data_IF_939908060107
#
_entry.id   IF_939908060107
#
_cell.length_a   1.000
_cell.length_b   1.000
_cell.length_c   1.000
_cell.angle_alpha   90.00
_cell.angle_beta   90.00
_cell.angle_gamma   90.00
#
_symmetry.space_group_name_H-M   'P 1'
#
loop_
_entity.id
_entity.type
_entity.pdbx_description
1 polymer ?
#
# COMPACT_ATOMS: atom_id res chain seq x y z
N UNK A 1 20.39 23.14 7.60
CA UNK A 1 20.03 23.34 6.56
C UNK A 1 19.13 23.84 5.39
N UNK A 2 18.41 25.14 5.35
CA UNK A 2 17.43 25.45 4.54
C UNK A 2 16.84 24.90 3.22
N UNK A 3 16.34 23.69 3.35
CA UNK A 3 15.67 23.13 2.29
C UNK A 3 14.64 23.39 1.49
N UNK A 4 14.16 24.29 1.76
CA UNK A 4 12.84 24.88 1.91
C UNK A 4 12.86 25.56 0.54
N UNK A 5 13.98 26.38 -0.10
CA UNK A 5 13.93 27.13 -1.50
C UNK A 5 14.19 26.44 -2.75
N UNK A 6 13.90 25.21 -2.64
CA UNK A 6 14.14 24.04 -4.04
C UNK A 6 13.13 23.89 -4.89
N UNK A 7 11.70 24.69 -3.69
CA UNK A 7 10.23 24.56 -4.08
C UNK A 7 9.93 25.89 -5.65
N UNK A 8 10.76 26.20 -5.90
CA UNK A 8 10.64 26.60 -7.35
C UNK A 8 9.33 26.42 -8.35
N UNK A 9 9.10 26.98 -9.27
CA UNK A 9 7.80 27.31 -9.97
C UNK A 9 7.92 25.60 -10.68
N UNK A 10 6.79 25.07 -11.13
CA UNK A 10 6.60 23.58 -11.64
C UNK A 10 7.46 23.61 -13.35
N UNK A 11 7.11 24.85 -13.75
CA UNK A 11 7.97 25.52 -15.30
C UNK A 11 9.74 24.95 -15.05
N UNK A 12 9.78 25.69 -13.83
CA UNK A 12 11.19 26.02 -13.66
C UNK A 12 12.10 24.51 -13.46
N UNK A 13 11.05 23.29 -12.72
CA UNK A 13 11.48 22.52 -12.47
C UNK A 13 11.58 21.21 -14.10
N UNK A 14 10.55 21.87 -14.88
CA UNK A 14 10.25 20.79 -16.13
C UNK A 14 11.91 21.34 -17.07
N UNK A 15 12.34 22.37 -16.95
CA UNK A 15 13.47 22.95 -17.57
C UNK A 15 14.70 22.18 -17.03
N UNK A 16 14.84 22.22 -15.64
CA UNK A 16 16.04 21.30 -15.03
C UNK A 16 15.85 20.17 -15.45
N UNK A 17 14.52 19.28 -15.55
CA UNK A 17 14.35 18.33 -15.96
C UNK A 17 15.12 17.77 -17.09
N UNK A 18 14.56 18.50 -18.05
CA UNK A 18 14.72 17.66 -19.81
C UNK A 18 16.37 18.56 -19.84
N UNK A 19 17.20 18.98 -18.89
CA UNK A 19 18.55 19.27 -18.90
C UNK A 19 19.89 18.57 -18.75
N UNK A 20 18.94 17.27 -17.78
CA UNK A 20 19.41 15.87 -17.08
C UNK A 20 19.44 15.08 -17.46
N UNK A 21 20.60 14.47 -18.68
CA UNK A 21 20.77 13.14 -19.25
C UNK A 21 20.70 12.07 -18.49
N UNK A 22 21.48 12.06 -17.30
CA UNK A 22 21.73 11.10 -16.08
C UNK A 22 20.72 10.01 -15.33
N UNK A 23 19.19 10.70 -15.67
CA UNK A 23 17.67 10.11 -14.64
C UNK A 23 17.24 8.72 -14.84
N UNK A 24 17.89 8.34 -16.39
CA UNK A 24 17.38 7.22 -17.07
C UNK A 24 18.04 6.08 -17.05
N UNK A 25 17.83 4.78 -16.95
CA UNK A 25 18.64 3.70 -16.93
C UNK A 25 18.44 3.31 -18.45
N UNK A 26 19.46 2.36 -18.52
CA UNK A 26 19.48 1.73 -19.98
C UNK A 26 18.41 1.37 -20.44
N UNK A 27 16.94 0.90 -19.92
CA UNK A 27 15.82 0.31 -20.49
C UNK A 27 15.04 1.80 -20.35
N UNK A 28 15.25 3.08 -20.17
CA UNK A 28 14.93 4.28 -20.29
C UNK A 28 13.32 4.55 -19.05
N UNK A 29 13.99 3.45 -18.22
CA UNK A 29 13.16 3.88 -17.18
C UNK A 29 14.06 4.94 -16.12
N UNK A 30 12.88 5.64 -15.72
CA UNK A 30 13.63 6.78 -14.19
C UNK A 30 14.69 6.23 -13.13
N UNK A 31 15.59 6.58 -12.95
CA UNK A 31 16.33 5.87 -12.31
C UNK A 31 17.25 7.00 -11.44
N UNK A 32 17.16 6.73 -9.45
CA UNK A 32 17.99 7.83 -8.65
C UNK A 32 18.74 7.18 -8.14
N UNK A 33 19.61 5.98 -8.58
CA UNK A 33 19.91 5.03 -7.47
C UNK A 33 21.57 6.10 -7.66
N UNK A 34 21.90 7.23 -8.15
CA UNK A 34 23.35 8.12 -7.94
C UNK A 34 22.98 9.43 -7.93
N UNK A 35 21.29 9.26 -7.76
CA UNK A 35 21.38 11.12 -6.92
C UNK A 35 21.41 11.49 -6.20
N UNK A 36 22.29 12.76 -5.15
CA UNK A 36 21.67 13.01 -4.03
C UNK A 36 20.37 12.98 -3.31
N UNK A 37 20.36 13.12 -1.96
CA UNK A 37 19.22 13.39 -1.30
C UNK A 37 18.31 14.70 -1.95
N UNK A 38 18.87 15.68 -2.23
CA UNK A 38 18.18 17.06 -2.32
C UNK A 38 17.66 16.91 -3.78
N UNK A 39 18.00 15.78 -4.87
CA UNK A 39 17.53 15.72 -6.61
C UNK A 39 16.68 14.38 -5.97
N UNK A 40 16.73 13.51 -5.26
CA UNK A 40 15.65 12.27 -4.92
C UNK A 40 14.85 13.26 -4.16
N UNK A 41 14.85 14.09 -3.69
CA UNK A 41 13.39 15.15 -2.98
C UNK A 41 12.92 15.77 -3.97
N UNK A 42 13.53 15.97 -4.52
CA UNK A 42 13.06 17.29 -5.90
C UNK A 42 12.26 15.87 -6.89
N UNK A 43 13.19 15.21 -7.72
CA UNK A 43 12.34 14.06 -8.32
C UNK A 43 10.80 13.50 -7.26
N UNK A 44 11.02 13.15 -6.04
CA UNK A 44 9.62 12.87 -5.37
C UNK A 44 9.05 13.45 -5.57
N UNK A 45 9.15 14.99 -5.04
CA UNK A 45 7.57 15.91 -5.12
C UNK A 45 7.25 16.44 -6.59
N UNK A 46 7.94 16.54 -7.34
CA UNK A 46 7.53 16.48 -9.19
C UNK A 46 7.10 15.35 -9.88
N UNK A 47 7.31 14.22 -9.69
CA UNK A 47 6.91 13.22 -10.05
C UNK A 47 5.92 11.64 -9.56
N UNK A 48 6.82 11.83 -7.51
CA UNK A 48 5.97 10.42 -7.32
C UNK A 48 4.97 11.42 -6.32
N UNK A 49 4.71 11.90 -6.10
CA UNK A 49 3.58 13.05 -5.86
C UNK A 49 2.89 13.52 -7.14
N UNK A 50 3.22 14.62 -7.67
CA UNK A 50 1.99 15.32 -8.56
C UNK A 50 2.01 14.24 -9.84
N UNK A 51 2.02 13.12 -9.54
CA UNK A 51 1.33 12.12 -10.62
C UNK A 51 -0.01 12.66 -11.79
N UNK A 52 0.32 12.54 -12.88
CA UNK A 52 -0.94 12.63 -14.19
C UNK A 52 -1.99 13.89 -14.15
N UNK A 53 -1.77 15.19 -14.77
CA UNK A 53 -1.81 16.34 -14.78
C UNK A 53 -3.18 16.51 -14.17
N UNK A 54 -3.31 16.15 -12.62
CA UNK A 54 -4.59 16.32 -11.59
C UNK A 54 -3.63 16.99 -10.88
N UNK A 55 -3.55 18.85 -10.81
CA UNK A 55 -3.01 19.52 -9.87
C UNK A 55 -4.16 19.06 -8.63
N UNK A 56 -3.00 18.51 -7.37
CA UNK A 56 -3.34 18.42 -6.37
C UNK A 56 -4.52 19.86 -5.47
N UNK A 57 -5.10 19.49 -4.91
CA UNK A 57 -6.33 20.90 -4.49
C UNK A 57 -4.91 21.32 -3.53
N UNK A 58 -4.52 22.77 -3.39
CA UNK A 58 -3.88 23.57 -2.64
C UNK A 58 -3.60 22.96 -1.53
N UNK A 59 -4.49 22.68 -0.98
CA UNK A 59 -4.64 22.41 0.32
C UNK A 59 -3.82 21.26 0.71
N UNK A 60 -4.02 19.96 -0.19
CA UNK A 60 -3.32 18.71 -0.62
C UNK A 60 -1.90 18.70 -0.79
N UNK A 61 -1.22 19.50 -1.31
CA UNK A 61 0.03 20.31 -1.45
C UNK A 61 0.88 21.06 -0.24
N UNK A 62 -0.32 21.81 0.25
CA UNK A 62 0.29 22.38 2.04
C UNK A 62 0.05 21.48 2.75
N UNK A 63 -0.46 20.18 2.56
CA UNK A 63 -0.57 18.99 3.82
C UNK A 63 0.60 18.16 3.33
N UNK A 64 1.18 17.68 2.04
CA UNK A 64 2.43 16.99 1.88
C UNK A 64 3.28 17.55 2.33
N UNK A 65 3.56 19.09 1.77
CA UNK A 65 4.93 19.86 2.40
C UNK A 65 5.06 19.80 4.02
N UNK A 66 3.51 20.05 4.92
CA UNK A 66 3.82 20.03 6.21
C UNK A 66 4.34 18.66 6.79
N UNK A 67 4.10 17.27 6.22
CA UNK A 67 4.80 16.35 6.40
C UNK A 67 6.24 16.02 5.92
N UNK A 68 6.46 16.72 4.78
CA UNK A 68 7.65 16.18 4.19
C UNK A 68 8.69 17.19 5.43
N UNK A 69 8.48 18.25 6.39
CA UNK A 69 9.33 19.34 6.98
C UNK A 69 9.10 18.11 8.08
N UNK A 70 7.77 17.85 8.66
CA UNK A 70 8.40 17.08 9.68
C UNK A 70 9.60 15.56 9.69
N UNK A 71 9.22 15.14 8.54
CA UNK A 71 10.19 13.80 8.75
C UNK A 71 11.76 14.61 8.42
N UNK A 72 11.89 15.45 7.50
CA UNK A 72 13.15 15.82 7.43
C UNK A 72 13.54 16.27 8.70
N UNK A 73 12.72 16.78 9.17
CA UNK A 73 12.96 17.25 11.44
C UNK A 73 13.54 16.34 11.90
N UNK A 74 13.07 15.19 11.49
CA UNK A 74 13.58 14.12 12.46
C UNK A 74 14.37 13.78 12.37
N UNK A 75 15.01 13.57 10.82
CA UNK A 75 16.34 12.84 10.01
C UNK A 75 17.18 13.62 10.52
N UNK A 76 17.32 15.62 10.19
CA UNK A 76 18.31 16.02 11.05
C UNK A 76 18.37 15.71 12.58
N UNK A 77 17.28 16.14 13.55
CA UNK A 77 17.42 15.66 14.59
C UNK A 77 18.25 14.22 15.12
N UNK A 78 18.33 13.35 14.34
CA UNK A 78 18.85 11.99 14.53
C UNK A 78 20.25 11.79 13.49
N UNK A 79 20.86 13.12 12.56
CA UNK A 79 21.81 13.34 11.85
C UNK A 79 21.81 12.45 11.31
N UNK A 80 20.91 12.05 10.13
CA UNK A 80 20.47 10.89 9.11
C UNK A 80 20.64 11.68 8.12
N UNK A 81 20.81 10.89 6.68
CA UNK A 81 20.65 10.90 5.87
C UNK A 81 19.67 10.30 5.11
N UNK A 82 18.94 10.35 3.93
CA UNK A 82 17.99 9.26 3.23
C UNK A 82 18.99 8.16 3.21
N UNK A 83 19.93 7.81 2.89
CA UNK A 83 20.70 6.68 2.42
C UNK A 83 21.05 5.67 3.79
N UNK A 84 20.85 6.85 4.83
CA UNK A 84 20.77 5.76 6.07
C UNK A 84 19.25 5.45 6.57
N UNK A 85 18.56 5.59 6.07
CA UNK A 85 17.15 4.77 6.16
C UNK A 85 17.45 3.37 5.91
N UNK A 86 17.30 2.36 6.80
CA UNK A 86 17.13 0.91 6.90
C UNK A 86 16.01 1.01 7.84
N UNK A 87 16.16 -0.40 8.22
CA UNK A 87 15.00 -1.02 9.14
C UNK A 87 14.46 -0.75 10.25
N UNK A 88 15.73 0.14 11.05
CA UNK A 88 16.06 0.56 11.77
C UNK A 88 15.19 1.70 12.45
N UNK A 89 15.72 2.77 11.04
CA UNK A 89 15.57 4.01 11.09
C UNK A 89 13.53 4.20 10.96
N UNK A 90 12.94 3.00 9.80
CA UNK A 90 11.73 3.24 9.88
C UNK A 90 10.81 3.00 10.49
N UNK A 91 11.64 1.84 11.57
CA UNK A 91 11.25 1.88 12.76
C UNK A 91 10.84 3.08 14.19
N UNK A 92 12.28 3.24 14.21
CA UNK A 92 12.17 4.91 14.84
C UNK A 92 11.41 5.89 14.66
N UNK A 93 10.95 6.27 13.36
CA UNK A 93 10.07 7.13 12.89
C UNK A 93 8.84 6.73 12.90
N UNK A 94 8.50 5.59 12.44
CA UNK A 94 7.25 5.43 13.16
C UNK A 94 6.67 5.31 14.48
N UNK A 95 7.54 5.19 15.35
CA UNK A 95 7.62 4.92 16.72
C UNK A 95 7.12 6.64 17.29
N UNK A 96 7.97 7.47 16.50
CA UNK A 96 7.84 9.20 16.63
C UNK A 96 6.88 9.48 16.65
N UNK A 97 6.10 8.91 14.99
CA UNK A 97 5.23 9.55 14.76
C UNK A 97 3.58 9.28 15.42
N UNK A 98 3.56 7.72 15.85
CA UNK A 98 2.82 7.39 16.76
C UNK A 98 2.68 7.97 18.12
N UNK A 99 3.50 8.28 18.32
CA UNK A 99 3.73 9.00 20.07
C UNK A 99 3.78 10.26 19.89
N UNK A 100 4.27 10.90 19.07
CA UNK A 100 4.31 12.71 18.98
C UNK A 100 2.81 13.30 18.34
N UNK A 101 1.84 12.31 17.72
CA UNK A 101 0.63 12.96 16.95
C UNK A 101 -0.66 11.93 16.87
N UNK A 102 -1.53 12.82 17.19
CA UNK A 102 -3.41 12.38 16.81
C UNK A 102 -2.97 11.47 16.19
N UNK A 103 -4.45 10.25 16.17
CA UNK A 103 -3.66 9.13 15.44
C UNK A 103 -4.21 9.64 13.99
N UNK A 104 -5.12 10.08 13.56
CA UNK A 104 -5.26 10.78 12.07
C UNK A 104 -4.19 11.86 11.68
N UNK A 105 -3.54 12.45 12.21
CA UNK A 105 -2.51 13.02 11.70
C UNK A 105 -1.26 12.12 11.31
N UNK A 106 -1.21 10.95 12.08
CA UNK A 106 0.06 10.00 12.35
C UNK A 106 -0.53 9.33 11.41
N UNK A 107 -1.15 8.86 10.69
CA UNK A 107 -1.91 8.08 10.00
C UNK A 107 -1.22 8.78 8.32
N UNK A 108 -1.93 9.88 8.27
CA UNK A 108 -0.93 11.07 7.42
C UNK A 108 0.15 11.10 6.89
N UNK A 109 0.78 11.05 8.55
CA UNK A 109 2.72 11.34 8.12
C UNK A 109 3.10 9.96 8.07
N UNK A 110 2.58 8.77 8.24
CA UNK A 110 3.18 7.39 7.66
C UNK A 110 2.71 6.97 6.10
N UNK A 111 1.52 7.71 5.75
CA UNK A 111 1.33 7.56 4.05
C UNK A 111 2.48 8.28 3.49
N UNK A 112 2.35 9.86 3.94
CA UNK A 112 3.31 10.71 3.27
C UNK A 112 4.67 9.76 3.43
N UNK A 113 5.22 8.74 4.19
CA UNK A 113 6.51 8.63 4.76
C UNK A 113 6.61 6.78 3.80
N UNK A 114 5.72 6.29 3.77
CA UNK A 114 5.48 4.75 2.70
C UNK A 114 5.35 5.56 1.71
N UNK A 115 4.69 6.56 0.75
CA UNK A 115 5.40 7.17 -0.44
C UNK A 115 6.66 7.34 -0.73
N UNK A 116 7.07 8.20 -0.19
CA UNK A 116 8.53 8.59 -0.06
C UNK A 116 9.06 6.92 -0.16
N UNK A 117 9.18 6.09 0.43
CA UNK A 117 9.85 4.86 0.45
C UNK A 117 9.63 4.22 -0.74
N UNK A 118 8.47 3.95 -0.86
CA UNK A 118 7.88 3.42 -2.37
C UNK A 118 8.51 4.01 -3.44
N UNK A 119 8.61 5.44 -3.61
CA UNK A 119 8.85 5.99 -4.47
C UNK A 119 10.47 6.23 -4.93
N UNK A 120 11.43 5.77 -3.66
CA UNK A 120 12.61 5.56 -3.54
C UNK A 120 13.37 4.15 -3.46
N UNK A 121 12.39 2.52 -3.66
CA UNK A 121 12.13 1.83 -4.26
C UNK A 121 12.07 1.83 -5.94
N UNK A 122 10.96 2.48 -5.78
CA UNK A 122 10.54 2.17 -7.52
C UNK A 122 11.69 2.73 -8.26
N UNK A 123 12.74 3.42 -7.68
CA UNK A 123 13.66 4.59 -8.74
C UNK A 123 15.30 4.47 -8.15
N UNK A 124 14.94 2.67 -7.37
CA UNK A 124 16.47 2.14 -7.49
C UNK A 124 17.39 3.13 -6.19
N UNK A 125 16.62 3.89 -5.69
CA UNK A 125 17.63 4.96 -4.46
C UNK A 125 17.36 4.32 -3.40
N UNK A 126 16.53 3.34 -2.99
CA UNK A 126 16.46 2.59 -1.80
C UNK A 126 17.08 0.81 -2.63
N UNK A 127 17.94 0.20 -2.39
CA UNK A 127 18.24 -1.10 -2.66
C UNK A 127 16.76 -2.04 -1.95
N UNK A 128 16.26 -1.71 -1.10
CA UNK A 128 15.23 -2.49 -0.22
C UNK A 128 13.98 -1.83 -0.14
N UNK A 129 12.80 -2.74 0.04
CA UNK A 129 11.32 -1.91 -0.26
C UNK A 129 10.98 -1.53 1.56
N UNK A 130 11.80 -0.72 1.78
CA UNK A 130 11.52 -0.49 3.16
C UNK A 130 9.73 0.40 3.73
N UNK A 131 8.92 0.25 2.66
CA UNK A 131 7.93 0.93 2.89
C UNK A 131 6.63 -0.21 3.35
N UNK A 132 7.25 -1.66 3.63
CA UNK A 132 6.70 -2.83 4.39
C UNK A 132 6.80 -2.56 5.55
N UNK A 133 7.39 -2.12 6.15
CA UNK A 133 7.93 -1.84 7.75
C UNK A 133 6.87 -0.25 8.00
N UNK A 134 5.90 0.35 7.55
CA UNK A 134 5.02 1.25 8.18
C UNK A 134 3.86 0.67 8.75
N UNK A 135 3.80 0.85 9.93
CA UNK A 135 2.41 0.26 10.18
C UNK A 135 1.66 0.99 10.92
N UNK A 136 0.60 1.68 9.08
CA UNK A 136 -0.43 2.19 9.17
C UNK A 136 -1.67 1.81 10.23
N UNK A 137 -1.27 0.12 9.38
CA UNK A 137 -2.96 -0.71 10.31
C UNK A 137 -3.36 -0.76 11.81
N UNK A 138 -1.79 -0.68 12.31
CA UNK A 138 -1.57 -0.61 14.23
C UNK A 138 -2.21 0.95 14.33
N UNK A 139 -2.52 1.56 14.03
CA UNK A 139 -3.00 3.16 14.06
C UNK A 139 -4.16 2.77 13.83
N UNK A 140 -4.61 2.75 13.09
CA UNK A 140 -6.41 2.62 13.12
C UNK A 140 -7.16 1.61 14.21
N UNK A 141 -6.11 0.69 15.01
CA UNK A 141 -6.86 -0.12 15.68
C UNK A 141 -6.24 0.96 17.38
N UNK A 142 -5.11 1.79 17.31
CA UNK A 142 -5.17 2.32 18.54
C UNK A 142 -6.10 3.93 18.33
N UNK A 143 -6.75 4.55 17.21
CA UNK A 143 -7.51 5.50 16.94
C UNK A 143 -8.51 5.73 18.27
N UNK A 144 -9.16 4.54 19.07
CA UNK A 144 -10.37 4.64 19.95
C UNK A 144 -9.86 3.94 21.10
N UNK A 145 -9.29 4.31 22.19
CA UNK A 145 -9.13 4.03 23.22
C UNK A 145 -10.01 4.60 24.37
N UNK A 146 -11.23 4.44 23.63
CA UNK A 146 -12.74 4.76 24.42
C UNK A 146 -14.11 4.15 23.62
N UNK A 147 -13.72 3.97 22.43
CA UNK A 147 -15.02 3.11 22.03
C UNK A 147 -14.20 0.85 22.40
N UNK A 148 -15.94 0.62 22.87
CA UNK A 148 -15.83 -0.85 23.28
C UNK A 148 -14.89 -1.03 21.69
N UNK A 149 -14.55 -1.94 21.62
CA UNK A 149 -14.05 -3.01 20.36
C UNK A 149 -14.38 -2.87 19.19
N UNK A 150 -14.50 -1.97 18.50
CA UNK A 150 -15.50 -1.18 17.49
C UNK A 150 -15.39 -2.29 16.46
N UNK A 151 -16.34 -3.17 16.09
CA UNK A 151 -16.38 -4.63 14.93
C UNK A 151 -15.38 -3.56 13.58
N UNK A 152 -14.62 -4.27 12.92
CA UNK A 152 -14.08 -3.92 12.30
C UNK A 152 -15.05 -3.75 10.81
N UNK A 153 -15.15 -2.49 10.44
CA UNK A 153 -16.02 -2.31 8.85
C UNK A 153 -15.22 -3.24 8.11
N UNK A 154 -16.46 -3.60 7.13
CA UNK A 154 -16.21 -4.45 6.21
C UNK A 154 -15.12 -3.47 5.24
N UNK A 155 -14.73 -2.04 5.35
CA UNK A 155 -14.20 -1.53 4.24
C UNK A 155 -13.08 -1.48 4.40
N UNK A 156 -13.00 -1.39 5.80
CA UNK A 156 -11.17 -1.54 6.58
C UNK A 156 -10.61 -3.20 6.28
N UNK A 157 -11.76 -4.31 6.36
CA UNK A 157 -11.32 -5.47 6.02
C UNK A 157 -11.09 -5.80 4.71
N UNK A 158 -11.52 -5.38 3.63
CA UNK A 158 -11.35 -4.82 2.25
C UNK A 158 -9.76 -4.62 2.15
N UNK A 159 -9.78 -3.30 2.30
CA UNK A 159 -8.67 -2.66 2.18
C UNK A 159 -7.32 -3.56 2.46
N UNK A 160 -7.51 -3.89 4.07
CA UNK A 160 -6.54 -4.98 4.12
C UNK A 160 -6.07 -6.01 3.23
N UNK A 161 -7.13 -6.84 3.12
CA UNK A 161 -7.18 -8.09 2.30
C UNK A 161 -6.29 -7.56 0.66
N UNK A 162 -6.94 -6.07 0.01
CA UNK A 162 -6.04 -5.56 -1.35
C UNK A 162 -4.70 -5.41 -1.13
N UNK A 163 -3.96 -4.66 0.06
CA UNK A 163 -2.45 -4.55 0.42
C UNK A 163 -1.89 -5.69 0.53
N UNK A 164 -2.13 -6.84 1.33
CA UNK A 164 -2.31 -8.46 1.23
C UNK A 164 -1.65 -8.76 -0.05
N UNK A 165 -2.82 -8.90 -0.61
CA UNK A 165 -2.62 -9.34 -2.37
C UNK A 165 -1.60 -8.46 -3.02
N UNK A 166 -1.56 -7.40 -3.06
CA UNK A 166 -0.92 -6.61 -3.43
C UNK A 166 0.94 -7.11 -2.90
N UNK A 167 0.58 -7.27 -1.84
CA UNK A 167 2.82 -7.36 -1.20
C UNK A 167 2.49 -9.21 -1.95
N UNK A 168 1.59 -10.20 -2.16
CA UNK A 168 1.99 -10.98 -2.55
C UNK A 168 1.82 -11.08 -3.77
N UNK A 169 1.85 -10.51 -4.63
CA UNK A 169 1.85 -10.54 -6.32
C UNK A 169 0.77 -11.06 -6.63
N UNK A 170 -0.13 -11.18 -6.08
CA UNK A 170 -1.29 -12.07 -6.62
C UNK A 170 -2.64 -11.29 -7.68
N UNK A 171 -2.76 -11.67 -7.81
CA UNK A 171 -4.37 -11.49 -8.97
C UNK A 171 -4.60 -10.42 -8.07
N UNK A 172 -5.37 -8.53 -8.55
CA UNK A 172 -6.28 -8.46 -7.91
C UNK A 172 -7.42 -8.15 -7.99
N UNK A 173 -7.65 -9.72 -8.61
CA UNK A 173 -9.13 -10.13 -8.08
C UNK A 173 -9.69 -10.43 -6.92
N UNK A 174 -8.62 -10.80 -5.95
CA UNK A 174 -8.95 -11.15 -4.56
C UNK A 174 -9.44 -10.22 -3.72
N UNK A 175 -10.35 -10.43 -3.04
CA UNK A 175 -11.31 -9.94 -2.15
C UNK A 175 -11.48 -10.67 -0.23
N UNK A 176 -12.25 -9.68 0.32
CA UNK A 176 -12.50 -10.71 1.45
C UNK A 176 -13.60 -11.78 0.85
N UNK A 177 -14.40 -11.57 0.21
CA UNK A 177 -15.44 -12.38 -0.63
C UNK A 177 -14.79 -13.73 -1.08
N UNK A 178 -13.95 -13.37 -1.93
CA UNK A 178 -12.95 -14.55 -2.28
C UNK A 178 -12.59 -15.53 -1.80
N UNK A 179 -11.86 -14.99 -0.21
CA UNK A 179 -11.54 -16.33 0.41
C UNK A 179 -12.89 -17.15 1.28
N UNK A 180 -14.00 -16.36 1.17
CA UNK A 180 -14.73 -17.28 1.66
C UNK A 180 -15.27 -18.17 0.62
N UNK A 181 -15.06 -17.65 -0.72
CA UNK A 181 -15.71 -18.72 -1.55
C UNK A 181 -14.61 -20.11 -1.65
N UNK A 182 -13.43 -19.30 -1.84
CA UNK A 182 -12.71 -20.50 -1.68
C UNK A 182 -12.80 -21.54 -0.54
N UNK A 183 -12.84 -21.02 0.77
CA UNK A 183 -13.30 -21.72 1.51
C UNK A 183 -14.38 -22.70 1.84
N UNK A 184 -15.67 -22.19 1.24
CA UNK A 184 -17.12 -22.91 0.54
C UNK A 184 -16.43 -24.10 -0.19
N UNK A 185 -15.88 -23.58 -1.14
CA UNK A 185 -15.71 -24.33 -2.48
C UNK A 185 -14.79 -25.95 -2.03
N UNK A 186 -13.82 -25.71 -1.00
CA UNK A 186 -12.92 -26.20 -0.47
C UNK A 186 -13.36 -27.65 0.42
N UNK A 187 -14.41 -26.81 1.05
CA UNK A 187 -15.20 -27.85 1.90
C UNK A 187 -15.61 -28.83 1.39
N UNK A 188 -16.86 -28.26 0.27
CA UNK A 188 -17.37 -28.79 -0.59
C UNK A 188 -16.69 -30.06 -1.29
N UNK A 189 -15.91 -29.64 -1.76
CA UNK A 189 -14.72 -30.28 -2.78
C UNK A 189 -14.65 -31.44 -1.78
N UNK A 190 -14.36 -31.32 -0.60
CA UNK A 190 -13.86 -32.36 0.73
C UNK A 190 -15.10 -33.51 0.72
N UNK A 191 -16.14 -33.45 0.38
CA UNK A 191 -17.74 -33.92 0.71
C UNK A 191 -18.04 -33.96 2.35
N UNK A 192 -17.49 -32.33 2.45
CA UNK A 192 -18.26 -32.00 4.42
C UNK A 192 -19.79 -31.98 3.74
N UNK A 193 -20.65 -31.99 4.19
CA UNK A 193 -21.71 -32.21 4.42
C UNK A 193 -22.68 -30.05 4.25
N UNK A 194 -23.21 -30.46 3.27
CA UNK A 194 -23.66 -29.07 2.67
C UNK A 194 -24.37 -27.98 4.14
N UNK A 195 -25.07 -29.24 5.27
CA UNK A 195 -25.67 -28.37 5.83
C UNK A 195 -24.43 -28.07 7.00
N UNK A 196 -23.20 -28.41 7.24
CA UNK A 196 -21.59 -28.42 8.11
C UNK A 196 -21.51 -26.99 7.44
N UNK A 197 -20.99 -26.98 6.54
CA UNK A 197 -20.64 -25.84 5.14
C UNK A 197 -21.08 -24.61 5.31
N UNK A 198 -22.64 -24.41 5.29
CA UNK A 198 -23.90 -23.63 5.59
C UNK A 198 -23.36 -22.71 7.01
N UNK A 199 -23.18 -24.03 8.05
CA UNK A 199 -22.86 -23.19 9.40
C UNK A 199 -22.26 -22.45 9.58
N UNK A 200 -20.92 -23.52 9.32
CA UNK A 200 -19.27 -22.51 9.29
C UNK A 200 -19.51 -21.45 8.16
N UNK A 201 -19.75 -21.17 7.00
CA UNK A 201 -20.26 -19.83 6.33
C UNK A 201 -20.90 -19.22 7.34
N UNK A 202 -22.05 -19.78 7.71
CA UNK A 202 -22.72 -18.97 8.38
C UNK A 202 -23.75 -18.17 7.56
N UNK A 203 -24.21 -19.02 6.14
CA UNK A 203 -24.80 -18.48 5.38
C UNK A 203 -26.83 -18.60 6.15
N UNK A 204 -27.49 -17.71 6.34
CA UNK A 204 -28.75 -17.59 6.66
C UNK A 204 -29.67 -18.87 5.83
N UNK A 205 -29.53 -19.02 4.84
CA UNK A 205 -30.41 -19.56 3.84
C UNK A 205 -29.58 -20.64 3.40
N UNK A 206 -29.57 -21.98 3.17
CA UNK A 206 -28.54 -23.30 2.77
C UNK A 206 -28.78 -22.96 1.05
N UNK A 207 -30.16 -22.30 0.30
CA UNK A 207 -29.84 -22.49 -1.36
C UNK A 207 -28.49 -21.54 -1.69
N UNK A 208 -27.60 -20.46 -0.75
CA UNK A 208 -26.99 -20.27 -1.05
C UNK A 208 -25.60 -20.79 -1.22
N UNK A 209 -25.53 -21.93 -0.44
CA UNK A 209 -24.57 -23.12 -0.57
C UNK A 209 -24.96 -23.72 -1.33
N UNK A 210 -26.34 -24.31 -2.08
CA UNK A 210 -26.21 -25.14 -3.18
C UNK A 210 -26.01 -24.39 -4.08
N UNK A 211 -25.91 -23.16 -4.37
CA UNK A 211 -25.20 -22.63 -5.49
C UNK A 211 -23.81 -22.99 -5.71
N UNK A 212 -23.14 -23.03 -4.62
CA UNK A 212 -21.73 -23.31 -4.92
C UNK A 212 -21.67 -25.04 -5.07
N UNK A 213 -22.42 -25.91 -4.58
CA UNK A 213 -22.21 -27.18 -4.71
C UNK A 213 -23.10 -27.50 -6.10
N UNK A 214 -23.50 -26.79 -6.95
CA UNK A 214 -24.26 -27.12 -8.22
C UNK A 214 -23.36 -26.79 -9.08
N UNK A 215 -22.39 -25.29 -8.61
CA UNK A 215 -21.39 -24.93 -9.56
C UNK A 215 -20.34 -25.86 -9.95
N UNK A 216 -19.85 -26.40 -8.70
CA UNK A 216 -18.87 -27.67 -8.75
C UNK A 216 -19.18 -28.73 -9.59
N UNK A 217 -20.32 -29.27 -9.34
CA UNK A 217 -20.90 -30.07 -10.28
C UNK A 217 -20.64 -30.03 -11.65
N UNK A 218 -20.90 -28.34 -12.41
CA UNK A 218 -21.16 -28.25 -13.54
C UNK A 218 -19.60 -28.66 -13.95
N UNK A 219 -18.62 -27.76 -13.38
CA UNK A 219 -17.23 -27.82 -13.41
C UNK A 219 -16.68 -29.12 -13.61
N UNK A 220 -17.48 -30.00 -12.18
CA UNK A 220 -16.81 -31.46 -12.44
C UNK A 220 -17.22 -32.67 -13.71
N UNK A 221 -18.92 -32.15 -13.95
CA UNK A 221 -19.20 -32.83 -15.36
C UNK A 221 -18.65 -32.01 -16.78
N UNK A 222 -17.95 -30.91 -17.01
CA UNK A 222 -17.33 -31.08 -17.53
C UNK A 222 -15.67 -31.01 -17.74
N UNK A 223 -15.25 -31.67 -16.96
CA UNK A 223 -13.87 -32.14 -16.96
C UNK A 223 -14.21 -33.70 -17.08
N UNK A 224 -15.13 -34.68 -16.77
CA UNK A 224 -15.40 -36.00 -17.11
C UNK A 224 -15.75 -35.91 -18.31
N UNK A 225 -17.26 -34.95 -19.19
CA UNK A 225 -16.93 -34.83 -21.09
C UNK A 225 -15.55 -34.62 -21.98
N UNK A 226 -14.80 -33.78 -20.94
CA UNK A 226 -13.43 -33.86 -21.89
C UNK A 226 -12.96 -34.91 -21.85
N UNK A 227 -12.75 -35.53 -21.18
CA UNK A 227 -11.71 -37.08 -20.42
C UNK A 227 -12.52 -38.51 -20.85
N UNK A 228 -13.74 -38.41 -21.19
CA UNK A 228 -14.40 -39.12 -22.46
C UNK A 228 -14.16 -38.98 -23.74
N UNK A 229 -13.25 -39.27 -24.72
CA UNK A 229 -13.08 -39.65 -25.83
C UNK A 229 -14.05 -40.35 -26.93
N UNK A 230 -14.72 -39.64 -27.55
CA UNK A 230 -15.44 -40.57 -28.51
C UNK A 230 -14.47 -41.06 -29.49
#
# INVERSE_FOLDING_TARGET
MNQLSIWGSQAAFLERLQSRKHVLDDNRNLTLEHCSDEEFLEYFFAVGILKDNRTFSPHTIKAYRSDAKTFLSFLDAHSLTFRDIGFPEVKTYNRFIIQSYKPKSAVRKLEFFRRFLEFGFNTRFFSARLSVWIQIYSIYNKLDPGADKKRLSYAALYKIVKEAVSLAGSDSAVSPHWFRHTFVTSLLEQDVPLAVVKDLAGHADISITNLYLERIQEDRMHDHLKNVRF
#
